data_IF_976809064396
#
_entry.id   IF_976809064396
#
_cell.length_a   1.000
_cell.length_b   1.000
_cell.length_c   1.000
_cell.angle_alpha   90.00
_cell.angle_beta   90.00
_cell.angle_gamma   90.00
#
_symmetry.space_group_name_H-M   'P 1'
#
loop_
_entity.id
_entity.type
_entity.pdbx_description
1 polymer ?
#
# COMPACT_ATOMS: atom_id res chain seq x y z
N UNK A 1 6.08 1.57 17.21
CA UNK A 1 5.05 0.72 16.35
C UNK A 1 3.28 1.04 17.59
N UNK A 2 2.47 2.17 16.70
CA UNK A 2 1.67 2.12 17.36
C UNK A 2 0.65 1.01 16.78
N UNK A 3 0.43 -0.17 17.32
CA UNK A 3 -1.02 -1.12 17.15
C UNK A 3 -2.11 -0.49 17.48
N UNK A 4 -3.10 0.80 16.70
CA UNK A 4 -4.00 1.40 17.32
C UNK A 4 -5.25 0.30 17.12
N UNK A 5 -5.95 -0.12 18.62
CA UNK A 5 -6.48 -1.07 18.56
C UNK A 5 -7.81 -1.10 17.85
N UNK A 6 -8.20 -2.19 17.30
CA UNK A 6 -9.68 -2.68 16.68
C UNK A 6 -10.75 -2.24 17.22
N UNK A 7 -11.60 -0.80 17.08
CA UNK A 7 -12.35 -0.20 17.96
C UNK A 7 -11.82 1.35 18.31
N UNK A 8 -10.71 1.89 18.14
CA UNK A 8 -10.59 2.94 18.63
C UNK A 8 -11.24 4.08 17.96
N UNK A 9 -11.80 3.69 17.31
CA UNK A 9 -12.33 5.26 16.57
C UNK A 9 -13.67 5.45 17.01
N UNK A 10 -14.52 4.14 17.52
CA UNK A 10 -15.77 4.59 18.52
C UNK A 10 -15.19 5.20 20.27
N UNK A 11 -14.32 4.38 20.36
CA UNK A 11 -13.96 4.59 21.90
C UNK A 11 -13.80 6.41 21.87
N UNK A 12 -13.03 6.88 20.80
CA UNK A 12 -12.30 8.26 21.09
C UNK A 12 -13.50 9.17 20.93
N UNK A 13 -14.98 8.97 19.83
CA UNK A 13 -16.05 9.31 20.05
C UNK A 13 -17.03 9.46 20.71
N UNK A 14 -17.08 8.15 21.62
CA UNK A 14 -17.74 8.09 23.58
C UNK A 14 -16.66 9.13 24.19
N UNK A 15 -15.60 9.02 23.83
CA UNK A 15 -14.97 9.88 24.46
C UNK A 15 -14.36 11.14 24.73
N UNK A 16 -15.25 11.35 23.45
CA UNK A 16 -15.57 12.79 22.93
C UNK A 16 -16.66 13.29 23.38
N UNK A 17 -17.72 12.39 23.83
CA UNK A 17 -19.05 13.04 24.26
C UNK A 17 -18.87 13.07 25.67
N UNK A 18 -17.96 12.23 26.62
CA UNK A 18 -18.55 11.81 27.64
C UNK A 18 -17.41 13.65 28.41
N UNK A 19 -16.61 13.72 27.70
CA UNK A 19 -15.91 14.76 28.42
C UNK A 19 -15.91 16.18 27.15
N UNK A 20 -16.84 16.46 27.22
CA UNK A 20 -17.07 17.74 25.83
C UNK A 20 -16.86 19.11 26.73
N UNK A 21 -16.91 19.11 28.10
CA UNK A 21 -16.33 20.41 28.69
C UNK A 21 -15.20 20.47 29.28
N UNK A 22 -13.85 19.19 29.07
CA UNK A 22 -12.36 19.48 28.98
C UNK A 22 -11.86 19.54 28.20
N UNK A 23 -11.25 20.61 27.90
CA UNK A 23 -10.85 21.16 26.42
C UNK A 23 -9.58 20.57 26.25
N UNK A 24 -8.72 19.85 27.17
CA UNK A 24 -7.18 19.28 27.30
C UNK A 24 -7.34 17.95 26.69
N UNK A 25 -9.15 17.13 26.97
CA UNK A 25 -9.14 15.94 26.42
C UNK A 25 -9.72 15.89 25.35
N UNK A 26 -10.41 17.02 24.67
CA UNK A 26 -11.37 17.43 22.99
C UNK A 26 -9.69 17.28 22.63
N UNK A 27 -9.03 18.27 22.77
CA UNK A 27 -8.04 18.28 21.96
C UNK A 27 -7.03 17.13 21.82
N UNK A 28 -6.61 16.23 22.79
CA UNK A 28 -6.29 14.78 22.73
C UNK A 28 -7.00 13.82 21.98
N UNK A 29 -8.01 14.05 21.98
CA UNK A 29 -9.11 13.12 21.60
C UNK A 29 -9.52 13.56 19.92
N UNK A 30 -9.75 15.12 19.55
CA UNK A 30 -9.24 15.09 18.34
C UNK A 30 -8.06 15.08 17.61
N UNK A 31 -7.25 15.33 18.27
CA UNK A 31 -5.64 14.75 17.34
C UNK A 31 -5.75 13.42 17.11
N UNK A 32 -6.24 11.81 18.30
CA UNK A 32 -6.28 10.50 18.12
C UNK A 32 -7.55 10.44 16.75
N UNK A 33 -8.38 11.28 16.76
CA UNK A 33 -9.73 10.80 15.59
C UNK A 33 -8.92 11.31 14.43
N UNK A 34 -8.27 12.03 14.20
CA UNK A 34 -7.21 12.92 13.32
C UNK A 34 -6.31 11.81 12.60
N UNK A 35 -5.45 11.08 13.62
CA UNK A 35 -4.74 9.98 13.46
C UNK A 35 -5.46 8.62 13.09
N UNK A 36 -6.48 8.50 13.69
CA UNK A 36 -7.36 7.04 13.31
C UNK A 36 -8.12 7.60 11.64
N UNK A 37 -8.48 8.60 11.38
CA UNK A 37 -9.27 8.97 10.00
C UNK A 37 -8.16 8.96 9.12
N UNK A 38 -6.65 8.89 9.11
CA UNK A 38 -5.80 9.41 8.39
C UNK A 38 -5.46 9.14 7.00
N UNK A 39 -5.81 7.82 6.96
CA UNK A 39 -6.08 6.87 5.91
C UNK A 39 -7.57 7.32 4.84
N UNK A 40 -8.18 7.92 5.45
CA UNK A 40 -9.76 7.86 4.78
C UNK A 40 -8.90 8.29 4.03
N UNK A 41 -9.64 8.34 2.53
CA UNK A 41 -10.03 8.54 1.43
C UNK A 41 -8.35 8.73 0.87
N UNK A 42 -7.53 7.92 1.42
CA UNK A 42 -6.11 7.73 0.68
C UNK A 42 -6.08 7.50 -0.70
N UNK A 43 -6.89 6.20 -0.92
CA UNK A 43 -7.24 5.92 -2.38
C UNK A 43 -7.48 7.27 -3.67
N UNK A 44 -8.17 8.10 -3.15
CA UNK A 44 -8.35 9.75 -3.88
C UNK A 44 -6.95 10.66 -3.78
N UNK A 45 -6.44 10.51 -2.80
CA UNK A 45 -5.33 11.00 -2.49
C UNK A 45 -3.91 10.89 -3.25
N UNK A 46 -3.95 9.64 -3.50
CA UNK A 46 -2.69 8.92 -3.71
C UNK A 46 -1.75 9.12 -5.26
N UNK A 47 -2.83 9.87 -5.88
CA UNK A 47 -2.02 10.60 -7.54
C UNK A 47 -2.28 11.77 -7.08
N UNK A 48 -2.30 12.53 -5.99
CA UNK A 48 -1.68 13.56 -5.35
C UNK A 48 -0.12 13.78 -4.72
N UNK A 49 0.10 12.52 -4.56
CA UNK A 49 1.47 12.20 -4.46
C UNK A 49 2.39 12.07 -5.01
N UNK A 50 4.22 12.61 -4.34
CA UNK A 50 4.50 12.69 -5.26
C UNK A 50 4.88 11.29 -6.06
N UNK A 51 5.01 10.10 -5.19
CA UNK A 51 4.66 8.71 -6.15
C UNK A 51 3.54 8.79 -7.36
N UNK A 52 2.29 9.38 -7.01
CA UNK A 52 1.34 9.16 -7.38
C UNK A 52 1.69 10.30 -9.17
N UNK A 53 1.95 11.33 -8.83
CA UNK A 53 2.26 12.61 -9.73
C UNK A 53 3.34 11.36 -11.04
N UNK A 54 4.39 11.11 -10.49
CA UNK A 54 5.40 10.22 -11.29
C UNK A 54 4.76 9.32 -12.25
N UNK A 55 3.76 8.57 -11.76
CA UNK A 55 3.09 7.60 -12.49
C UNK A 55 1.49 7.61 -13.14
N UNK A 56 1.69 9.47 -13.37
CA UNK A 56 0.14 10.33 -13.35
C UNK A 56 -0.38 9.42 -15.47
N UNK A 57 1.03 8.70 -15.76
CA UNK A 57 0.67 8.27 -17.01
C UNK A 57 0.91 6.76 -17.42
N UNK A 58 0.49 6.24 -18.17
CA UNK A 58 0.38 4.87 -18.74
C UNK A 58 1.07 5.01 -19.94
N UNK A 59 1.66 4.06 -20.28
CA UNK A 59 2.55 3.54 -21.12
C UNK A 59 1.54 2.32 -21.79
N UNK A 60 1.27 2.14 -22.53
CA UNK A 60 0.42 0.76 -23.40
C UNK A 60 1.56 0.23 -23.54
N UNK A 61 1.52 -1.52 -22.71
CA UNK A 61 2.25 -2.41 -23.48
C UNK A 61 1.64 -3.54 -24.24
N UNK A 62 0.84 -4.01 -25.13
CA UNK A 62 -0.20 -4.95 -25.42
C UNK A 62 0.55 -6.39 -25.63
N UNK A 63 1.71 -6.29 -25.34
CA UNK A 63 2.02 -7.91 -25.40
C UNK A 63 2.10 -7.89 -23.98
N UNK A 64 1.31 -9.08 -23.28
CA UNK A 64 1.44 -9.17 -21.84
C UNK A 64 2.88 -9.77 -21.41
N UNK A 65 3.88 -10.68 -22.30
CA UNK A 65 4.74 -11.37 -21.88
C UNK A 65 6.23 -10.24 -22.01
N UNK A 66 5.82 -8.94 -21.67
CA UNK A 66 6.97 -8.07 -21.86
C UNK A 66 6.75 -6.79 -21.02
N UNK A 67 5.69 -7.17 -20.54
CA UNK A 67 5.56 -6.21 -19.31
C UNK A 67 6.28 -6.83 -17.94
N UNK A 68 7.42 -7.02 -17.68
CA UNK A 68 8.03 -7.14 -16.69
C UNK A 68 8.52 -5.96 -15.76
N UNK A 69 8.50 -5.99 -14.44
CA UNK A 69 8.85 -5.13 -13.67
C UNK A 69 10.46 -5.35 -12.87
N UNK A 70 11.56 -4.25 -13.25
CA UNK A 70 12.40 -4.08 -12.39
C UNK A 70 12.83 -4.27 -10.71
N UNK A 71 13.51 -4.63 -10.18
CA UNK A 71 13.77 -4.86 -8.75
C UNK A 71 13.51 -3.11 -8.39
N UNK A 72 14.24 -2.58 -9.31
CA UNK A 72 14.27 -0.56 -8.64
C UNK A 72 12.92 -0.58 -8.63
N UNK A 73 11.58 -0.68 -9.71
CA UNK A 73 10.79 -0.26 -9.73
C UNK A 73 9.89 -0.90 -8.26
N UNK A 74 10.15 -1.88 -8.50
CA UNK A 74 9.43 -2.73 -7.26
C UNK A 74 9.98 -2.00 -5.79
N UNK A 75 11.09 -2.02 -5.73
CA UNK A 75 11.93 -1.22 -4.75
C UNK A 75 11.28 0.24 -4.35
N UNK A 76 11.18 1.42 -5.60
CA UNK A 76 10.37 2.41 -5.14
C UNK A 76 8.78 2.29 -4.76
N UNK A 77 7.90 1.04 -5.05
CA UNK A 77 6.76 0.95 -4.49
C UNK A 77 6.71 0.54 -3.52
N UNK A 78 7.76 -0.56 -2.82
CA UNK A 78 8.12 -0.85 -1.24
C UNK A 78 8.37 0.95 -0.42
N UNK A 79 9.70 1.26 -0.69
CA UNK A 79 9.83 2.60 0.23
C UNK A 79 8.38 3.50 0.33
N UNK A 80 7.96 3.76 -1.43
CA UNK A 80 6.32 4.72 -0.91
C UNK A 80 4.88 3.73 -0.01
N UNK A 81 4.96 2.89 -0.29
CA UNK A 81 3.82 1.89 0.53
C UNK A 81 4.68 2.11 2.11
N UNK A 82 5.71 2.00 2.48
CA UNK A 82 6.37 1.25 3.74
C UNK A 82 6.40 3.11 4.58
N UNK A 83 6.62 4.14 3.52
CA UNK A 83 6.53 5.48 4.16
C UNK A 83 5.22 5.90 4.85
N UNK A 84 4.17 5.26 3.19
CA UNK A 84 2.32 5.63 3.83
C UNK A 84 2.03 5.39 4.96
N UNK A 85 2.38 3.74 4.99
CA UNK A 85 1.73 2.85 6.11
C UNK A 85 2.37 3.56 7.45
N UNK A 86 3.53 4.66 7.46
CA UNK A 86 4.03 5.33 8.46
C UNK A 86 3.21 6.57 8.75
N UNK A 87 2.81 7.14 8.16
CA UNK A 87 1.95 8.56 8.25
C UNK A 87 0.21 8.41 8.01
N UNK A 88 -0.12 7.43 7.76
CA UNK A 88 -1.24 6.67 7.29
C UNK A 88 -1.99 5.42 7.67
N UNK A 89 -2.98 5.69 8.38
CA UNK A 89 -3.67 4.73 9.34
C UNK A 89 -4.85 4.02 8.16
N UNK A 90 -4.12 2.84 7.31
CA UNK A 90 -5.27 2.46 6.04
C UNK A 90 -5.88 1.20 6.83
N UNK A 91 -6.70 1.51 6.43
CA UNK A 91 -7.94 0.29 7.18
C UNK A 91 -8.39 -1.00 6.07
N UNK A 92 -8.47 -1.71 6.41
CA UNK A 92 -8.92 -3.19 5.44
C UNK A 92 -10.09 -3.51 5.68
N UNK A 93 -11.13 -3.30 4.77
CA UNK A 93 -12.68 -3.73 5.35
C UNK A 93 -13.19 -4.90 4.49
N UNK A 94 -12.59 -6.29 5.21
CA UNK A 94 -12.73 -6.86 4.26
C UNK A 94 -14.46 -7.49 4.32
N UNK A 95 -15.44 -7.79 3.34
CA UNK A 95 -16.83 -7.88 3.42
C UNK A 95 -17.15 -9.40 4.32
N UNK A 96 -15.92 -10.28 4.69
CA UNK A 96 -16.33 -11.56 5.15
C UNK A 96 -16.32 -11.13 6.83
N UNK A 97 -16.08 -10.36 7.15
CA UNK A 97 -16.01 -9.53 8.91
C UNK A 97 -17.11 -9.03 9.18
N UNK A 98 -18.22 -8.42 8.43
CA UNK A 98 -19.60 -8.33 8.60
C UNK A 98 -20.04 -9.25 9.75
N UNK A 99 -19.54 -9.07 10.74
CA UNK A 99 -20.41 -9.14 12.07
C UNK A 99 -21.19 -7.91 12.34
N UNK A 100 -21.94 -7.55 12.97
CA UNK A 100 -23.15 -6.29 13.19
C UNK A 100 -22.40 -5.03 14.06
N UNK A 101 -21.29 -5.39 14.54
CA UNK A 101 -19.58 -4.26 14.44
C UNK A 101 -18.38 -4.04 13.45
N UNK A 102 -18.70 -4.39 12.13
CA UNK A 102 -17.71 -4.13 11.07
C UNK A 102 -16.57 -2.79 11.76
N UNK A 103 -15.59 -3.34 12.08
CA UNK A 103 -14.53 -2.79 12.77
C UNK A 103 -13.34 -3.21 11.43
N UNK A 104 -12.77 -2.34 10.71
CA UNK A 104 -12.02 -2.64 9.27
C UNK A 104 -10.75 -2.98 10.84
N UNK A 105 -9.72 -3.39 9.93
CA UNK A 105 -7.97 -3.58 10.44
C UNK A 105 -7.26 -3.10 9.84
N UNK A 106 -6.24 -2.14 10.75
CA UNK A 106 -5.16 -1.57 9.96
C UNK A 106 -4.20 -2.02 9.70
N UNK A 107 -4.11 -1.41 8.55
CA UNK A 107 -3.13 -2.71 7.46
C UNK A 107 -1.90 -1.63 8.05
N UNK A 108 -0.98 -2.91 8.35
CA UNK A 108 0.91 -2.77 9.11
C UNK A 108 1.37 -3.28 8.03
N UNK A 109 2.60 -2.86 7.86
CA UNK A 109 3.85 -3.05 7.00
C UNK A 109 4.40 -4.66 6.78
N UNK A 110 4.45 -5.60 8.00
CA UNK A 110 5.06 -6.38 8.53
C UNK A 110 3.88 -7.96 7.90
N UNK A 111 2.50 -7.44 7.67
CA UNK A 111 1.35 -8.13 7.64
C UNK A 111 0.82 -7.71 6.42
N UNK A 112 1.76 -6.56 5.63
CA UNK A 112 0.45 -6.17 4.48
C UNK A 112 0.48 -6.86 3.29
N UNK A 113 -0.30 -7.92 2.69
CA UNK A 113 -1.05 -9.10 1.97
C UNK A 113 -0.62 -8.24 0.31
N UNK A 114 -0.20 -9.13 -0.79
CA UNK A 114 -0.52 -8.52 -1.86
C UNK A 114 -1.89 -8.20 -2.42
N UNK A 115 -2.87 -8.67 -2.16
CA UNK A 115 -4.44 -8.21 -1.93
C UNK A 115 -4.40 -6.65 -1.01
N UNK A 116 -3.97 -6.40 -0.40
CA UNK A 116 -4.05 -5.46 0.45
C UNK A 116 -3.55 -4.31 -0.34
N UNK A 117 -1.90 -4.51 -1.11
CA UNK A 117 -0.99 -3.55 -1.94
C UNK A 117 -1.91 -3.47 -2.94
N UNK A 118 -2.83 -4.34 -3.94
CA UNK A 118 -3.96 -4.55 -5.10
C UNK A 118 -4.44 -3.58 -4.68
N UNK A 119 -5.64 -3.66 -3.44
CA UNK A 119 -6.91 -2.57 -3.15
C UNK A 119 -6.20 -1.10 -2.62
N UNK A 120 -5.24 -0.99 -1.80
CA UNK A 120 -4.93 0.23 -1.45
C UNK A 120 -3.81 1.34 -2.07
N UNK A 121 -3.33 0.94 -3.15
CA UNK A 121 -1.94 1.50 -3.52
C UNK A 121 -2.16 0.94 -5.31
N UNK A 122 -2.21 -0.33 -5.38
CA UNK A 122 -2.32 -0.43 -7.25
C UNK A 122 -3.37 0.18 -8.37
N UNK A 123 -4.81 -0.52 -7.21
CA UNK A 123 -5.77 -0.55 -8.40
C UNK A 123 -5.95 1.23 -8.33
N UNK A 124 -5.88 1.97 -7.36
CA UNK A 124 -5.75 3.27 -6.79
C UNK A 124 -4.98 4.12 -7.90
N UNK A 125 -3.89 3.21 -8.64
CA UNK A 125 -2.81 4.07 -9.47
C UNK A 125 -3.40 4.12 -10.89
N UNK A 126 -4.04 2.56 -10.79
CA UNK A 126 -4.04 2.38 -12.68
C UNK A 126 -5.73 2.37 -12.83
N UNK A 127 -6.55 2.48 -12.29
CA UNK A 127 -7.98 1.86 -12.64
C UNK A 127 -8.51 3.18 -13.36
N UNK A 128 -8.07 4.32 -13.27
CA UNK A 128 -8.21 5.72 -14.36
C UNK A 128 -7.76 5.82 -16.00
N UNK A 129 -6.64 4.45 -15.85
CA UNK A 129 -6.32 4.20 -17.29
C UNK A 129 -6.56 2.86 -17.24
N UNK A 130 -6.94 2.47 -16.60
CA UNK A 130 -7.46 0.55 -16.78
C UNK A 130 -6.36 0.10 -17.33
N UNK A 131 -5.27 -0.04 -16.89
CA UNK A 131 -4.01 -0.63 -16.78
C UNK A 131 -3.41 -1.69 -15.81
N UNK A 132 -2.31 -2.16 -16.29
CA UNK A 132 -1.64 -3.17 -14.99
C UNK A 132 -0.54 -2.12 -15.01
N UNK A 133 0.04 -2.21 -13.67
CA UNK A 133 0.53 -1.23 -12.74
C UNK A 133 2.20 -1.27 -13.47
N UNK A 134 2.50 -2.38 -14.21
CA UNK A 134 3.86 -1.87 -15.26
C UNK A 134 3.50 -1.17 -16.45
N UNK A 135 2.49 -1.19 -16.80
CA UNK A 135 2.11 0.21 -17.75
C UNK A 135 2.17 1.71 -17.42
N UNK A 136 2.09 1.66 -15.42
CA UNK A 136 2.39 2.85 -15.23
C UNK A 136 3.65 3.07 -14.46
N UNK A 137 4.76 2.13 -14.26
CA UNK A 137 5.96 1.74 -13.67
C UNK A 137 6.99 2.04 -14.85
N UNK A 138 7.04 1.46 -16.05
CA UNK A 138 7.59 1.05 -17.00
C UNK A 138 7.27 2.72 -18.12
N UNK A 139 8.38 2.64 -18.55
CA UNK A 139 8.31 3.50 -19.61
C UNK A 139 8.48 3.02 -20.88
N UNK A 140 8.79 1.83 -21.36
CA UNK A 140 8.62 0.78 -22.12
C UNK A 140 8.81 -0.47 -21.48
N UNK A 141 9.14 -1.82 -23.00
CA UNK A 141 8.59 -3.25 -22.57
C UNK A 141 9.87 -3.47 -22.06
N UNK A 142 9.44 -4.09 -20.85
CA UNK A 142 10.35 -4.75 -20.20
C UNK A 142 10.48 -6.71 -20.18
N UNK A 143 11.33 -7.09 -21.29
CA UNK A 143 11.21 -8.90 -21.17
C UNK A 143 11.81 -9.08 -19.61
N UNK A 144 10.93 -9.99 -19.23
CA UNK A 144 11.50 -10.40 -17.19
C UNK A 144 12.53 -11.62 -17.88
N UNK A 145 13.42 -11.58 -17.06
CA UNK A 145 14.36 -12.46 -16.86
C UNK A 145 14.17 -14.00 -16.08
N UNK A 146 12.55 -13.72 -14.94
CA UNK A 146 12.39 -14.46 -14.44
C UNK A 146 11.22 -14.67 -14.46
N UNK A 147 10.02 -15.60 -14.28
CA UNK A 147 9.11 -15.13 -13.58
C UNK A 147 8.71 -16.12 -12.70
N UNK A 148 7.58 -15.49 -11.48
CA UNK A 148 7.79 -15.39 -10.39
C UNK A 148 6.45 -15.87 -9.64
N UNK A 149 6.16 -17.29 -9.47
CA UNK A 149 4.90 -17.83 -8.99
C UNK A 149 4.76 -17.49 -7.91
N UNK A 150 4.25 -17.03 -6.90
CA UNK A 150 3.10 -16.99 -5.00
C UNK A 150 2.08 -16.51 -4.84
N UNK A 151 1.99 -16.76 -3.41
CA UNK A 151 0.41 -16.76 -2.98
C UNK A 151 0.20 -15.59 -2.91
N UNK A 152 -0.44 -14.84 -3.27
CA UNK A 152 -1.29 -13.29 -3.29
C UNK A 152 -1.49 -12.87 -0.97
N UNK A 153 -1.25 -14.29 -0.43
CA UNK A 153 -1.67 -14.15 0.87
C UNK A 153 -0.21 -14.18 1.29
N UNK A 154 0.74 -13.91 0.48
CA UNK A 154 2.42 -13.88 1.27
C UNK A 154 2.21 -12.30 1.32
N UNK A 155 2.97 -11.63 2.69
CA UNK A 155 3.24 -10.50 2.93
C UNK A 155 4.18 -9.95 1.80
N UNK A 156 3.69 -9.05 1.39
CA UNK A 156 5.11 -7.87 0.52
C UNK A 156 5.90 -7.75 1.08
N UNK A 157 6.50 -7.44 2.07
CA UNK A 157 7.97 -7.36 2.52
C UNK A 157 8.64 -8.79 1.94
N UNK A 158 7.97 -10.05 2.58
CA UNK A 158 8.74 -11.43 2.18
C UNK A 158 9.09 -11.38 0.68
N UNK A 159 7.74 -10.77 -0.02
CA UNK A 159 8.06 -11.10 -1.33
C UNK A 159 9.14 -10.21 -1.51
N UNK A 160 9.52 -9.02 -1.47
CA UNK A 160 10.20 -8.33 -1.52
C UNK A 160 11.80 -8.74 -1.30
N UNK A 161 11.48 -9.14 0.11
CA UNK A 161 12.77 -9.83 0.08
C UNK A 161 13.77 -11.08 -0.06
N UNK A 162 12.43 -11.91 -1.00
CA UNK A 162 13.07 -12.93 -1.96
C UNK A 162 13.09 -12.47 -3.38
N UNK A 163 12.89 -11.42 -3.99
CA UNK A 163 12.97 -10.73 -5.06
C UNK A 163 14.86 -10.34 -4.89
N UNK A 164 14.79 -9.40 -3.98
CA UNK A 164 16.00 -9.05 -3.50
C UNK A 164 17.14 -10.37 -3.43
N UNK A 165 17.25 -11.21 -2.67
CA UNK A 165 18.02 -12.32 -2.74
C UNK A 165 17.94 -13.05 -3.78
N UNK A 166 17.02 -13.28 -4.53
CA UNK A 166 17.08 -13.89 -6.04
C UNK A 166 18.19 -13.16 -7.07
N UNK A 167 18.35 -11.53 -7.02
CA UNK A 167 18.68 -11.22 -8.15
C UNK A 167 20.43 -10.64 -7.75
N UNK A 168 20.09 -10.84 -5.91
CA UNK A 168 21.60 -10.49 -5.41
C UNK A 168 22.75 -12.08 -5.91
N UNK A 169 21.90 -13.32 -5.46
CA UNK A 169 22.37 -14.58 -5.73
C UNK A 169 22.98 -14.74 -7.12
N UNK A 170 22.43 -13.84 -8.16
CA UNK A 170 22.48 -13.96 -9.53
C UNK A 170 23.23 -12.98 -10.22
N UNK A 171 23.05 -11.70 -9.65
CA UNK A 171 23.35 -10.28 -10.43
C UNK A 171 24.09 -9.62 -9.58
N UNK A 172 25.55 -10.53 -8.82
CA UNK A 172 26.07 -9.32 -7.78
C UNK A 172 26.53 -7.80 -8.00
N UNK A 173 26.40 -7.28 -9.65
CA UNK A 173 26.39 -5.95 -10.00
C UNK A 173 25.44 -5.57 -11.19
N UNK A 174 24.42 -5.40 -10.48
CA UNK A 174 23.01 -5.16 -11.61
C UNK A 174 21.84 -5.91 -11.00
N UNK A 175 21.78 -6.30 -10.04
CA UNK A 175 20.73 -7.11 -9.18
C UNK A 175 19.12 -5.75 -8.99
N UNK A 176 19.40 -4.37 -9.56
CA UNK A 176 18.70 -3.54 -9.19
C UNK A 176 17.66 -3.54 -10.83
N UNK A 177 18.24 -4.11 -11.82
CA UNK A 177 17.80 -4.17 -13.02
C UNK A 177 17.40 -5.24 -13.72
N UNK A 178 17.38 -6.57 -12.54
CA UNK A 178 16.79 -7.50 -12.72
C UNK A 178 15.56 -7.35 -12.97
N UNK A 179 14.32 -7.76 -14.01
CA UNK A 179 13.18 -7.56 -14.24
C UNK A 179 12.67 -9.34 -14.05
N UNK A 180 11.07 -9.31 -13.72
CA UNK A 180 10.44 -10.34 -12.79
C UNK A 180 8.54 -10.14 -13.72
#
# INVERSE_FOLDING_TARGET
>A
RRAKGVGAGKVLTDAQLAFQDNPLVQESVREALAAVHSGDQFEGRITTTEYGKRHAQSVPIPDTAVRGVTLEQLLELQDFVQETLQKHDLVDRSPDEGGANGCGKSVVWEKLTMYQLRDHFILPLTRSFKCSFVEVAAHCKQAPMWMVSHWWGTPFPFTMRMLQLQAQSRYLHGASAVTY
#
